data_IF_462019726357
#
_entry.id   IF_462019726357
#
_cell.length_a   1.000
_cell.length_b   1.000
_cell.length_c   1.000
_cell.angle_alpha   90.00
_cell.angle_beta   90.00
_cell.angle_gamma   90.00
#
_symmetry.space_group_name_H-M   'P 1'
#
loop_
_entity.id
_entity.type
_entity.pdbx_description
1 polymer ?
#
# COMPACT_ATOMS: atom_id res chain seq x y z
N UNK A 1 11.05 13.31 -2.38
CA UNK A 1 10.62 13.37 -3.72
C UNK A 1 8.83 12.48 -3.53
N UNK A 2 8.06 12.92 -3.62
CA UNK A 2 6.39 12.60 -3.62
C UNK A 2 6.31 11.47 -4.79
N UNK A 3 5.60 10.18 -4.64
CA UNK A 3 5.24 9.47 -6.08
C UNK A 3 3.85 8.82 -5.54
N UNK A 4 2.79 9.30 -6.26
CA UNK A 4 1.75 8.91 -6.11
C UNK A 4 1.03 7.34 -7.20
N UNK A 5 1.16 6.98 -6.06
CA UNK A 5 0.62 5.45 -7.51
C UNK A 5 -0.88 5.20 -7.44
N UNK A 6 -0.81 4.83 -9.28
CA UNK A 6 -2.50 4.53 -9.45
C UNK A 6 -2.66 3.35 -9.86
N UNK A 7 -3.99 2.45 -10.05
CA UNK A 7 -4.67 3.07 -8.90
C UNK A 7 -4.87 2.68 -7.61
N UNK A 8 -5.43 3.81 -6.56
CA UNK A 8 -5.67 3.27 -5.36
C UNK A 8 -5.89 1.99 -4.72
N UNK A 9 -5.38 1.55 -3.19
CA UNK A 9 -5.57 0.63 -2.69
C UNK A 9 -6.91 0.12 -3.13
N UNK A 10 -8.15 1.03 -3.17
CA UNK A 10 -9.56 0.03 -3.12
C UNK A 10 -9.79 -0.49 -4.26
N UNK A 11 -8.91 -0.07 -5.48
CA UNK A 11 -8.99 -0.81 -6.69
C UNK A 11 -8.89 -2.35 -6.69
N UNK A 12 -8.23 -2.46 -5.74
CA UNK A 12 -7.39 -4.19 -5.54
C UNK A 12 -8.13 -4.72 -4.61
N UNK A 13 -9.73 -4.53 -4.57
CA UNK A 13 -11.32 -5.51 -4.15
C UNK A 13 -10.82 -6.91 -4.65
N UNK A 14 -10.79 -7.94 -4.24
CA UNK A 14 -10.73 -9.54 -4.45
C UNK A 14 -9.21 -9.69 -4.48
N UNK A 15 -8.04 -9.09 -4.83
CA UNK A 15 -6.53 -9.27 -4.76
C UNK A 15 -5.81 -8.54 -3.70
N UNK A 16 -5.75 -9.32 -2.56
CA UNK A 16 -4.84 -8.66 -1.24
C UNK A 16 -3.90 -8.31 -2.00
N UNK A 17 -3.04 -9.43 -2.97
CA UNK A 17 -1.68 -9.78 -3.54
C UNK A 17 -1.26 -8.25 -3.97
N UNK A 18 -2.09 -7.82 -4.95
CA UNK A 18 -1.55 -6.74 -6.00
C UNK A 18 -2.10 -5.97 -5.21
N UNK A 19 -2.22 -5.40 -4.26
CA UNK A 19 -2.64 -4.48 -3.26
C UNK A 19 -1.11 -4.52 -2.41
N UNK A 20 -0.49 -5.41 -1.74
CA UNK A 20 0.75 -5.47 -1.23
C UNK A 20 2.17 -5.38 -1.78
N UNK A 21 1.63 -5.66 -3.54
CA UNK A 21 2.92 -5.16 -4.39
C UNK A 21 2.96 -3.90 -5.01
N UNK A 22 1.82 -3.53 -4.91
CA UNK A 22 1.71 -1.75 -4.95
C UNK A 22 2.84 -0.93 -4.03
N UNK A 23 2.84 -1.79 -2.89
CA UNK A 23 3.29 -1.12 -1.64
C UNK A 23 5.13 -1.37 -1.68
N UNK A 24 5.45 -2.20 -2.69
CA UNK A 24 7.09 -2.58 -3.10
C UNK A 24 8.11 -1.39 -3.15
N UNK A 25 7.45 -0.31 -3.72
CA UNK A 25 8.14 0.77 -4.10
C UNK A 25 8.84 1.25 -2.85
N UNK A 26 7.99 1.54 -2.23
CA UNK A 26 8.89 1.89 -0.52
C UNK A 26 10.50 1.09 -0.05
N UNK A 27 10.10 -0.11 -0.33
CA UNK A 27 11.63 -1.24 -0.50
C UNK A 27 12.63 -0.20 -1.75
N UNK A 28 12.09 -0.33 -2.97
CA UNK A 28 13.17 0.19 -3.85
C UNK A 28 13.78 1.63 -3.30
N UNK A 29 12.67 2.76 -2.72
CA UNK A 29 13.76 3.80 -2.68
C UNK A 29 14.25 3.87 -0.97
N UNK A 30 13.80 3.25 -0.21
CA UNK A 30 14.61 2.97 1.24
C UNK A 30 16.34 2.31 1.04
N UNK A 31 17.33 2.85 1.40
CA UNK A 31 17.95 1.99 1.43
C UNK A 31 17.95 0.70 2.42
N UNK A 32 18.69 -0.65 2.17
CA UNK A 32 18.63 -1.89 3.03
C UNK A 32 18.58 -1.46 4.43
N UNK A 33 20.06 -0.73 4.20
CA UNK A 33 20.45 -0.65 6.26
C UNK A 33 19.49 0.42 7.11
N UNK A 34 18.51 0.82 6.53
CA UNK A 34 17.84 1.39 7.17
C UNK A 34 16.30 0.81 6.88
N UNK A 35 15.81 0.07 6.35
CA UNK A 35 14.63 -0.95 6.74
C UNK A 35 14.32 -1.08 7.89
N UNK A 36 15.24 -1.31 8.68
CA UNK A 36 14.60 -1.62 10.39
C UNK A 36 14.28 -0.17 10.99
N UNK A 37 14.73 0.75 10.61
CA UNK A 37 14.80 1.86 11.26
C UNK A 37 13.30 2.76 10.57
N UNK A 38 13.25 2.54 9.58
CA UNK A 38 11.91 3.44 8.41
C UNK A 38 10.58 3.03 9.27
N UNK A 39 9.71 3.35 9.56
CA UNK A 39 7.97 3.25 10.10
C UNK A 39 7.50 3.64 8.35
N UNK A 40 6.19 2.57 8.42
CA UNK A 40 5.84 2.88 7.12
C UNK A 40 4.37 2.85 7.86
N UNK A 41 3.77 3.57 7.52
CA UNK A 41 2.29 4.17 8.17
C UNK A 41 1.16 3.94 6.85
N UNK A 42 0.47 3.40 7.25
CA UNK A 42 -0.89 3.25 5.64
C UNK A 42 -1.88 3.69 6.20
N UNK A 43 -2.81 4.71 5.70
CA UNK A 43 -3.78 5.39 6.20
C UNK A 43 -4.84 4.96 5.12
N UNK A 44 -6.12 4.22 5.14
CA UNK A 44 -7.33 4.37 4.54
C UNK A 44 -8.29 5.81 4.55
N UNK A 45 -8.58 5.84 3.52
CA UNK A 45 -9.33 6.81 3.26
C UNK A 45 -10.91 6.21 2.56
N UNK A 46 -11.79 7.31 2.02
CA UNK A 46 -12.79 6.47 1.66
C UNK A 46 -13.17 5.12 0.81
N UNK A 47 -12.19 5.38 -0.25
CA UNK A 47 -12.62 4.04 -1.00
C UNK A 47 -12.05 3.23 0.02
N UNK A 48 -11.19 2.98 0.49
CA UNK A 48 -11.14 1.72 1.58
C UNK A 48 -12.54 1.44 2.49
N UNK A 49 -12.88 2.41 2.55
CA UNK A 49 -13.58 2.15 3.94
C UNK A 49 -15.04 1.84 3.24
N UNK A 50 -15.64 1.93 2.06
CA UNK A 50 -16.86 1.40 1.55
C UNK A 50 -16.39 0.08 0.94
N UNK A 51 -15.66 -0.47 1.31
CA UNK A 51 -15.54 -1.93 0.62
C UNK A 51 -16.34 -3.05 1.97
N UNK A 52 -16.79 -4.08 1.23
CA UNK A 52 -17.42 -5.15 2.45
C UNK A 52 -16.34 -5.81 3.10
N UNK A 53 -16.15 -6.39 4.43
CA UNK A 53 -15.76 -6.59 5.24
C UNK A 53 -14.38 -7.22 4.79
N UNK A 54 -14.96 -8.49 5.13
CA UNK A 54 -13.53 -9.76 4.42
C UNK A 54 -13.05 -10.05 2.70
N UNK A 55 -12.29 -9.78 2.84
CA UNK A 55 -11.46 -10.16 1.29
C UNK A 55 -10.63 -11.33 1.79
N UNK A 56 -10.97 -12.29 1.27
CA UNK A 56 -10.33 -13.96 1.71
C UNK A 56 -9.46 -13.86 -0.30
#
# INVERSE_FOLDING_TARGET
VFKMTQPGLSSFVGNPEGAARSLDEAVRVVPRAMHGCTPLTVKATAGLCLLPGSQR
#
